data_IF_529993902406
#
_entry.id   IF_529993902406
#
_cell.length_a   1.000
_cell.length_b   1.000
_cell.length_c   1.000
_cell.angle_alpha   90.00
_cell.angle_beta   90.00
_cell.angle_gamma   90.00
#
_symmetry.space_group_name_H-M   'P 1'
#
loop_
_entity.id
_entity.type
_entity.pdbx_description
1 polymer ?
#
# COMPACT_ATOMS: atom_id res chain seq x y z
N UNK A 1 6.44 -15.15 6.46
CA UNK A 1 6.47 -13.80 6.03
C UNK A 1 6.34 -13.08 4.63
N UNK A 2 7.14 -13.91 3.81
CA UNK A 2 6.39 -12.56 2.58
C UNK A 2 5.23 -13.36 1.66
N UNK A 3 4.84 -15.02 2.30
CA UNK A 3 3.39 -15.07 1.37
C UNK A 3 2.59 -14.55 2.13
N UNK A 4 2.72 -14.01 3.55
CA UNK A 4 1.49 -13.40 4.79
C UNK A 4 1.47 -12.01 4.04
N UNK A 5 2.60 -11.22 3.84
CA UNK A 5 2.94 -9.82 2.98
C UNK A 5 2.38 -10.00 1.84
N UNK A 6 2.57 -10.74 1.29
CA UNK A 6 2.11 -10.90 -0.76
C UNK A 6 0.50 -10.54 -0.37
N UNK A 7 0.22 -11.75 0.32
CA UNK A 7 -1.16 -11.76 0.37
C UNK A 7 -2.55 -10.76 1.27
N UNK A 8 -1.42 -10.16 1.81
CA UNK A 8 -2.02 -8.66 2.54
C UNK A 8 -2.34 -7.79 1.62
N UNK A 9 -0.56 -7.32 0.93
CA UNK A 9 -0.76 -6.27 -0.14
C UNK A 9 -1.07 -6.36 -1.31
N UNK A 10 -1.58 -7.43 -1.57
CA UNK A 10 -3.02 -7.78 -2.67
C UNK A 10 -4.60 -7.30 -2.48
N UNK A 11 -4.75 -7.43 -0.89
CA UNK A 11 -6.03 -6.90 -0.60
C UNK A 11 -6.00 -5.26 -0.35
N UNK A 12 -4.40 -4.36 0.06
CA UNK A 12 -4.62 -3.32 0.37
C UNK A 12 -3.86 -2.39 -0.64
N UNK A 13 -5.16 -1.32 -0.19
CA UNK A 13 -4.40 -0.01 -1.19
C UNK A 13 -3.32 0.93 -1.03
N UNK A 14 -2.46 1.16 -2.01
CA UNK A 14 -1.18 1.32 -2.19
C UNK A 14 -0.50 2.43 -1.13
N UNK A 15 -1.57 3.13 -0.64
CA UNK A 15 -1.14 4.50 0.17
C UNK A 15 -1.19 3.60 1.87
N UNK A 16 -1.37 2.19 2.02
CA UNK A 16 -1.76 1.39 3.14
C UNK A 16 -0.51 0.44 3.29
N UNK A 17 0.32 -0.47 1.96
CA UNK A 17 0.99 -0.85 2.12
C UNK A 17 2.51 -0.49 2.47
N UNK A 18 3.20 0.52 2.22
CA UNK A 18 3.94 1.02 3.30
C UNK A 18 4.14 1.11 4.97
N UNK A 19 2.54 1.41 5.23
CA UNK A 19 2.32 1.77 6.54
C UNK A 19 1.99 0.42 7.24
N UNK A 20 2.01 -1.01 6.49
CA UNK A 20 1.85 -2.05 7.09
C UNK A 20 2.83 -2.98 7.21
N UNK A 21 4.13 -2.48 6.01
CA UNK A 21 5.45 -2.87 6.58
C UNK A 21 6.00 -2.32 7.49
N UNK A 22 6.19 -1.09 7.45
CA UNK A 22 6.50 0.00 9.11
C UNK A 22 5.67 -0.96 10.37
N UNK A 23 4.54 -0.60 10.01
CA UNK A 23 4.09 -1.50 11.37
C UNK A 23 4.36 -3.01 11.66
N UNK A 24 4.50 -3.88 10.96
CA UNK A 24 5.17 -5.29 10.97
C UNK A 24 6.66 -5.33 11.19
N UNK A 25 7.44 -4.25 10.91
CA UNK A 25 8.79 -4.07 11.30
C UNK A 25 8.86 -3.63 12.91
N UNK A 26 8.04 -2.17 13.08
CA UNK A 26 7.53 -2.36 14.71
C UNK A 26 7.26 -3.52 15.53
N UNK A 27 6.33 -4.05 15.13
CA UNK A 27 5.83 -5.22 15.87
C UNK A 27 6.81 -6.64 16.36
N UNK A 28 7.77 -6.66 15.19
CA UNK A 28 8.50 -7.32 15.23
C UNK A 28 9.99 -7.00 16.23
N UNK A 29 10.21 -5.84 16.07
CA UNK A 29 11.09 -5.70 17.41
C UNK A 29 10.84 -5.45 18.40
N UNK A 30 9.66 -4.67 18.71
CA UNK A 30 8.45 -4.90 20.00
C UNK A 30 8.89 -6.17 20.44
N UNK A 31 8.18 -7.44 19.94
CA UNK A 31 8.54 -8.68 20.11
C UNK A 31 9.54 -9.23 20.42
N UNK A 32 10.68 -8.20 20.15
CA UNK A 32 12.43 -9.20 20.29
C UNK A 32 12.84 -7.61 21.67
N UNK A 33 12.13 -7.44 22.30
CA UNK A 33 12.59 -5.74 23.29
C UNK A 33 13.48 -5.08 22.29
N UNK A 34 13.81 -4.68 21.00
CA UNK A 34 14.64 -4.54 20.53
C UNK A 34 13.58 -2.31 20.27
N UNK A 35 12.41 -2.49 20.69
CA UNK A 35 11.81 -1.04 20.26
C UNK A 35 10.95 -0.83 21.51
N UNK A 36 11.47 0.33 22.40
CA UNK A 36 10.84 0.97 23.18
C UNK A 36 8.98 1.48 22.85
N UNK A 37 8.17 0.64 23.94
CA UNK A 37 6.90 1.39 23.72
C UNK A 37 6.69 2.77 23.93
N UNK A 38 7.48 3.31 24.46
CA UNK A 38 7.59 4.84 24.73
C UNK A 38 7.60 5.84 23.37
N UNK A 39 8.87 4.87 22.55
CA UNK A 39 9.78 5.59 21.37
C UNK A 39 8.94 5.43 20.44
N UNK A 40 8.01 4.36 20.25
CA UNK A 40 7.41 4.30 19.25
C UNK A 40 6.10 5.13 19.16
N UNK A 41 5.21 5.28 20.58
CA UNK A 41 4.07 5.92 20.65
C UNK A 41 4.26 7.30 20.40
N UNK A 42 5.91 7.87 20.80
CA UNK A 42 5.95 9.69 20.53
C UNK A 42 6.54 9.72 19.14
N UNK A 43 6.97 8.84 17.98
CA UNK A 43 6.85 8.86 16.72
C UNK A 43 5.44 9.09 15.99
N UNK A 44 4.54 7.91 16.44
CA UNK A 44 2.93 8.42 16.27
C UNK A 44 2.40 9.14 16.54
N UNK A 45 2.12 9.61 17.73
CA UNK A 45 1.65 10.99 18.26
C UNK A 45 2.22 12.23 18.55
N UNK A 46 4.03 11.60 18.42
CA UNK A 46 4.47 13.57 19.36
C UNK A 46 4.27 12.98 20.69
N UNK A 47 5.01 14.33 21.24
CA UNK A 47 4.48 14.30 22.60
C UNK A 47 3.63 15.60 23.05
N UNK A 48 3.54 15.50 24.10
CA UNK A 48 2.01 16.27 25.29
C UNK A 48 3.03 16.69 26.11
N UNK A 49 3.46 18.29 26.19
CA UNK A 49 3.93 18.78 27.03
C UNK A 49 3.34 19.92 27.51
N UNK A 50 2.73 20.12 28.71
CA UNK A 50 2.15 21.60 28.95
C UNK A 50 3.57 22.84 29.03
N UNK A 51 4.80 22.30 29.30
CA UNK A 51 5.48 23.17 29.35
C UNK A 51 5.79 23.88 28.47
N UNK A 52 6.19 25.20 28.18
CA UNK A 52 7.04 26.02 27.29
C UNK A 52 8.03 25.67 26.63
N UNK A 53 8.91 25.12 25.53
CA UNK A 53 9.85 25.21 25.69
C UNK A 53 10.77 26.16 25.42
N UNK A 54 12.72 25.62 26.20
CA UNK A 54 13.70 27.07 26.41
C UNK A 54 13.51 27.69 24.79
N UNK A 55 14.04 29.12 25.03
CA UNK A 55 14.48 29.70 23.79
C UNK A 55 15.27 29.09 22.99
N UNK A 56 14.92 28.97 21.70
CA UNK A 56 15.20 28.49 20.56
C UNK A 56 17.10 28.66 20.41
N UNK A 57 17.88 27.52 20.61
CA UNK A 57 18.95 27.71 20.37
C UNK A 57 19.58 28.42 18.88
N UNK A 58 19.10 28.06 18.14
CA UNK A 58 19.00 28.54 16.86
C UNK A 58 17.60 29.25 15.66
N UNK A 59 18.37 30.43 15.25
CA UNK A 59 17.05 31.22 14.20
C UNK A 59 16.64 29.71 13.21
N UNK A 60 17.18 29.73 12.83
CA UNK A 60 16.86 28.16 11.39
C UNK A 60 15.66 27.39 11.85
N UNK A 61 15.54 27.14 12.82
CA UNK A 61 14.88 25.85 13.28
C UNK A 61 13.46 26.23 13.66
N UNK A 62 12.46 26.10 12.61
CA UNK A 62 11.11 26.67 13.03
C UNK A 62 10.76 25.75 14.20
N UNK A 63 9.88 26.82 14.81
CA UNK A 63 9.47 26.47 16.17
C UNK A 63 8.86 25.93 16.77
N UNK A 64 7.58 25.25 16.09
CA UNK A 64 7.45 23.59 15.74
C UNK A 64 8.04 22.52 15.62
N UNK A 65 9.43 22.17 14.66
CA UNK A 65 10.11 21.42 14.87
C UNK A 65 11.13 21.68 16.28
N UNK A 66 11.53 22.90 16.58
CA UNK A 66 11.77 22.96 17.93
C UNK A 66 11.00 22.61 19.28
N UNK A 67 10.06 22.75 19.22
CA UNK A 67 8.76 22.29 20.24
C UNK A 67 9.00 20.84 20.45
N UNK A 68 9.04 19.98 19.08
CA UNK A 68 9.06 18.49 18.69
C UNK A 68 10.31 18.17 19.41
N UNK A 69 11.34 18.80 19.20
CA UNK A 69 12.81 18.53 19.62
C UNK A 69 12.61 18.74 21.44
N UNK A 70 11.99 19.76 22.10
CA UNK A 70 11.95 19.68 23.13
C UNK A 70 11.04 18.52 24.60
N UNK A 71 10.04 18.11 23.71
CA UNK A 71 9.17 17.46 24.04
C UNK A 71 9.92 15.64 24.10
N UNK A 72 10.65 15.63 22.72
CA UNK A 72 11.39 14.56 22.51
C UNK A 72 12.36 14.17 23.95
N UNK A 73 13.02 15.55 24.66
CA UNK A 73 13.72 15.37 25.71
C UNK A 73 12.90 14.98 27.23
N UNK A 74 11.89 15.37 26.65
CA UNK A 74 11.19 15.17 28.01
C UNK A 74 10.53 13.70 28.03
N UNK A 75 11.06 12.48 27.34
CA UNK A 75 11.18 11.09 27.10
C UNK A 75 12.03 10.51 28.47
N UNK A 76 13.17 11.35 29.04
CA UNK A 76 14.05 10.73 30.16
C UNK A 76 15.33 10.30 28.99
N UNK A 77 16.08 9.62 29.61
CA UNK A 77 17.06 9.00 28.63
C UNK A 77 17.03 7.50 27.54
N UNK A 78 17.61 7.60 26.56
CA UNK A 78 18.32 8.71 26.03
C UNK A 78 18.37 9.88 25.83
N UNK A 79 17.20 10.87 25.86
CA UNK A 79 16.99 11.75 25.16
C UNK A 79 17.40 13.02 25.95
N UNK A 80 17.09 12.90 27.36
CA UNK A 80 17.51 14.02 28.41
C UNK A 80 18.21 15.36 28.04
N UNK A 81 19.15 14.65 27.39
CA UNK A 81 20.13 16.19 27.01
C UNK A 81 20.32 16.56 25.70
N UNK A 82 19.41 16.18 24.38
CA UNK A 82 19.23 16.08 23.32
C UNK A 82 19.01 17.74 22.97
N UNK A 83 18.17 18.57 23.87
CA UNK A 83 18.14 20.38 23.82
C UNK A 83 19.55 20.70 24.14
N UNK A 84 20.43 20.54 24.71
CA UNK A 84 21.59 21.32 25.57
C UNK A 84 22.43 20.70 24.37
N UNK A 85 22.06 19.06 24.42
CA UNK A 85 23.99 19.03 22.99
C UNK A 85 23.26 19.69 21.93
N UNK A 86 22.38 19.44 21.08
CA UNK A 86 21.70 20.40 20.09
C UNK A 86 22.11 21.58 20.15
N UNK A 87 22.44 22.48 21.13
CA UNK A 87 23.09 24.11 21.34
C UNK A 87 24.63 24.02 21.16
N UNK A 88 24.69 22.65 21.27
CA UNK A 88 26.31 22.95 21.54
C UNK A 88 26.95 22.51 19.85
N UNK A 89 26.31 21.53 19.02
CA UNK A 89 26.54 21.21 17.68
C UNK A 89 25.66 21.75 16.43
N UNK A 90 25.49 23.75 16.69
CA UNK A 90 24.44 23.63 15.91
C UNK A 90 24.56 23.99 14.32
N UNK A 91 26.09 24.14 14.09
CA UNK A 91 26.23 24.45 12.82
C UNK A 91 26.58 22.70 12.15
N UNK A 92 26.76 21.64 12.93
CA UNK A 92 26.62 20.26 12.10
C UNK A 92 24.96 19.84 12.05
N UNK A 93 23.88 20.23 12.95
CA UNK A 93 22.88 20.12 12.87
C UNK A 93 22.26 20.86 11.70
N UNK A 94 22.64 22.54 11.84
CA UNK A 94 22.12 23.13 10.45
C UNK A 94 22.48 22.42 9.31
N UNK A 95 24.11 21.73 8.61
CA UNK A 95 23.90 20.92 7.76
C UNK A 95 23.57 19.74 7.29
N UNK A 96 22.99 19.49 8.69
CA UNK A 96 22.13 17.88 8.57
C UNK A 96 20.05 18.79 7.85
N UNK A 97 20.07 19.93 8.49
CA UNK A 97 19.37 20.09 8.12
C UNK A 97 18.72 20.49 6.89
N UNK A 98 19.91 21.25 6.36
CA UNK A 98 20.16 21.93 4.60
C UNK A 98 20.03 20.80 4.04
N UNK A 99 20.40 19.46 4.18
CA UNK A 99 20.97 18.59 3.51
C UNK A 99 19.54 17.88 2.63
N UNK A 100 20.03 17.40 1.46
CA UNK A 100 18.65 16.64 0.53
C UNK A 100 18.24 15.34 1.33
N UNK A 101 18.97 15.00 2.19
CA UNK A 101 19.23 13.76 2.89
C UNK A 101 19.19 13.65 4.25
N UNK A 102 18.54 14.24 5.08
CA UNK A 102 18.78 14.51 6.52
C UNK A 102 19.29 13.88 7.32
N UNK A 103 18.92 12.20 7.74
CA UNK A 103 19.12 11.30 8.37
C UNK A 103 20.40 10.94 7.46
N UNK A 104 20.92 10.16 5.89
CA UNK A 104 22.24 9.91 5.86
C UNK A 104 23.21 11.12 6.38
N UNK A 105 22.91 12.50 6.49
CA UNK A 105 23.84 13.23 7.15
C UNK A 105 23.80 13.03 8.46
N UNK A 106 23.07 12.59 9.22
CA UNK A 106 23.34 12.57 10.74
C UNK A 106 23.85 11.49 11.13
N UNK A 107 23.65 10.46 10.28
CA UNK A 107 24.54 8.98 10.33
C UNK A 107 25.80 9.39 9.98
N UNK A 108 26.16 9.93 8.85
CA UNK A 108 27.36 10.43 8.36
C UNK A 108 28.37 11.12 9.86
N UNK A 109 27.46 12.18 10.38
CA UNK A 109 27.92 13.02 11.28
C UNK A 109 28.11 12.35 12.53
N UNK A 110 27.06 11.40 12.74
CA UNK A 110 27.25 10.30 14.02
C UNK A 110 27.99 10.38 15.26
N UNK A 111 29.27 10.29 15.34
CA UNK A 111 30.20 10.22 16.53
C UNK A 111 30.49 11.39 17.23
N UNK A 112 30.12 12.58 16.13
CA UNK A 112 30.83 14.58 15.79
C UNK A 112 29.33 14.74 16.95
N UNK A 113 27.99 14.20 16.70
CA UNK A 113 26.71 15.00 17.03
C UNK A 113 26.41 14.23 18.38
N UNK A 114 26.77 15.35 19.66
CA UNK A 114 26.45 14.34 20.96
C UNK A 114 25.62 13.77 21.61
N UNK A 115 24.67 14.79 20.46
CA UNK A 115 22.72 14.82 21.31
C UNK A 115 22.54 13.17 20.98
N UNK A 116 23.26 12.61 20.06
CA UNK A 116 22.43 11.56 19.23
C UNK A 116 23.52 9.70 19.44
N UNK A 117 24.67 10.24 19.98
CA UNK A 117 25.44 9.14 19.84
C UNK A 117 24.88 7.46 21.01
N UNK A 118 25.15 6.95 20.16
CA UNK A 118 24.58 5.77 20.56
C UNK A 118 22.69 5.35 20.09
N UNK A 119 22.45 6.32 19.94
CA UNK A 119 21.00 6.14 18.97
C UNK A 119 20.93 4.99 18.02
N UNK A 120 19.89 4.08 18.30
CA UNK A 120 19.29 3.34 17.48
C UNK A 120 18.49 3.51 15.85
N UNK A 121 18.81 3.05 15.02
CA UNK A 121 18.41 3.48 13.85
C UNK A 121 16.59 4.03 14.15
N UNK A 122 15.44 3.18 15.26
CA UNK A 122 14.44 3.84 15.18
C UNK A 122 14.73 5.10 15.80
N UNK A 123 15.34 5.67 16.53
CA UNK A 123 15.71 6.71 17.29
C UNK A 123 16.40 8.07 16.46
N UNK A 124 16.75 7.48 15.39
CA UNK A 124 17.28 8.83 14.45
C UNK A 124 16.38 9.01 13.38
N UNK A 125 15.41 8.05 13.29
CA UNK A 125 14.00 8.25 12.69
C UNK A 125 13.06 9.26 13.89
N UNK A 126 13.28 9.39 15.42
CA UNK A 126 12.41 9.94 15.72
C UNK A 126 13.21 11.70 15.72
N UNK A 127 14.22 11.78 16.27
CA UNK A 127 15.33 12.82 16.08
C UNK A 127 14.66 13.52 14.51
N UNK A 128 14.63 12.90 13.59
CA UNK A 128 14.54 12.94 12.08
C UNK A 128 12.84 13.47 11.96
N UNK A 129 11.84 13.23 12.90
CA UNK A 129 10.61 13.59 12.24
C UNK A 129 10.52 14.63 13.40
N UNK A 130 11.56 15.12 14.08
CA UNK A 130 11.45 16.47 14.69
C UNK A 130 12.11 17.73 14.26
N UNK A 131 13.31 17.27 13.24
CA UNK A 131 13.88 18.13 12.31
C UNK A 131 13.00 18.28 11.12
N UNK A 132 13.00 17.39 10.30
CA UNK A 132 12.47 17.09 8.79
C UNK A 132 11.49 16.60 8.72
N UNK A 133 10.22 16.75 9.42
CA UNK A 133 9.14 16.01 9.22
C UNK A 133 8.68 15.38 7.69
N UNK A 134 8.94 16.04 6.91
CA UNK A 134 8.85 16.12 5.41
C UNK A 134 9.76 15.21 4.56
N UNK A 135 10.82 14.66 5.44
CA UNK A 135 11.60 13.22 5.18
C UNK A 135 11.50 11.82 5.63
N UNK A 136 10.85 11.84 6.45
CA UNK A 136 10.14 10.71 7.39
C UNK A 136 9.38 9.52 6.68
N UNK A 137 8.96 9.65 5.50
CA UNK A 137 8.40 8.94 4.94
C UNK A 137 9.89 7.75 3.77
N UNK A 138 9.97 8.81 3.51
CA UNK A 138 11.75 7.88 3.26
C UNK A 138 12.35 7.25 3.92
N UNK A 139 12.32 7.77 5.36
CA UNK A 139 13.32 7.38 6.11
C UNK A 139 12.69 5.79 6.37
N UNK A 140 11.79 6.14 6.55
CA UNK A 140 10.84 4.43 7.04
C UNK A 140 11.15 3.81 6.04
N UNK A 141 11.16 4.10 5.03
CA UNK A 141 11.29 3.28 3.81
C UNK A 141 12.87 2.13 3.83
N UNK A 142 13.81 3.60 4.28
CA UNK A 142 15.13 2.85 4.42
C UNK A 142 15.08 2.43 5.45
N UNK A 143 14.16 2.18 7.06
CA UNK A 143 14.74 1.53 8.13
C UNK A 143 13.32 0.26 7.89
N UNK A 144 12.66 0.29 7.11
CA UNK A 144 11.79 -1.26 6.91
C UNK A 144 12.90 -1.56 5.45
N UNK A 145 13.56 -1.36 4.68
CA UNK A 145 14.25 -1.97 3.98
C UNK A 145 15.67 -2.95 4.57
N UNK A 146 16.33 -2.03 5.62
CA UNK A 146 17.41 -2.36 6.21
C UNK A 146 17.01 -3.26 7.26
N UNK A 147 15.64 -3.33 8.02
CA UNK A 147 15.43 -4.47 8.87
C UNK A 147 14.28 -5.84 8.33
N UNK A 148 13.60 -5.75 7.11
CA UNK A 148 12.95 -6.49 6.47
C UNK A 148 13.15 -7.18 5.38
N UNK A 149 13.70 -6.17 4.54
CA UNK A 149 14.66 -6.32 2.93
C UNK A 149 14.11 -5.49 2.30
N UNK A 150 14.44 -5.08 1.09
CA UNK A 150 13.70 -4.41 -0.23
C UNK A 150 12.26 -4.63 -0.66
N UNK A 151 12.37 -6.09 -0.39
CA UNK A 151 10.90 -6.67 -0.73
C UNK A 151 9.35 -6.04 -0.18
N UNK A 152 9.66 -5.56 1.14
CA UNK A 152 8.74 -5.09 1.81
C UNK A 152 8.73 -3.39 1.77
N UNK A 153 9.36 -3.13 0.85
CA UNK A 153 9.30 -1.36 0.58
C UNK A 153 9.04 -1.53 -1.12
N UNK A 154 8.72 -2.82 -2.27
CA UNK A 154 8.46 -2.71 -3.59
C UNK A 154 7.51 -3.57 -3.28
N UNK A 155 6.13 -2.95 -2.88
CA UNK A 155 5.13 -3.89 -3.34
C UNK A 155 5.07 -4.83 -4.30
N UNK A 156 4.07 -6.74 -4.68
CA UNK A 156 4.43 -7.72 -5.89
C UNK A 156 3.57 -6.33 -6.91
N UNK A 157 3.41 -6.96 -8.09
CA UNK A 157 2.56 -6.39 -9.09
C UNK A 157 1.01 -7.29 -8.99
N UNK A 158 -0.07 -6.14 -9.20
CA UNK A 158 -1.29 -7.22 -8.93
C UNK A 158 -1.51 -8.40 -10.23
N UNK A 159 -1.68 -9.24 -9.84
CA UNK A 159 -1.40 -10.80 -10.42
C UNK A 159 -3.10 -11.38 -9.74
N UNK A 160 -3.86 -11.59 -11.08
CA UNK A 160 -4.94 -11.93 -10.79
C UNK A 160 -4.99 -13.55 -10.80
N UNK A 161 -4.04 -14.21 -11.93
CA UNK A 161 -4.29 -15.12 -11.72
C UNK A 161 -3.57 -16.06 -10.60
N UNK A 162 -2.69 -15.70 -9.51
CA UNK A 162 -2.64 -15.86 -8.52
C UNK A 162 -3.67 -15.75 -7.29
N UNK A 163 -4.54 -14.46 -7.54
CA UNK A 163 -5.79 -14.67 -6.62
C UNK A 163 -6.37 -15.62 -7.27
N UNK A 164 -6.91 -16.07 -8.18
CA UNK A 164 -7.81 -17.41 -9.07
C UNK A 164 -7.40 -18.87 -8.14
N UNK A 165 -6.08 -18.66 -8.35
CA UNK A 165 -6.00 -20.32 -7.67
C UNK A 165 -5.78 -20.45 -6.32
N UNK A 166 -5.85 -18.97 -5.61
CA UNK A 166 -6.49 -19.33 -3.64
C UNK A 166 -7.58 -19.19 -3.72
N UNK A 167 -8.42 -19.44 -5.00
CA UNK A 167 -9.98 -19.72 -4.95
C UNK A 167 -10.28 -20.51 -5.36
N UNK A 168 -11.57 -20.64 -4.57
CA UNK A 168 -12.42 -22.57 -5.15
C UNK A 168 -13.84 -22.06 -5.67
N UNK A 169 -14.23 -23.12 -5.65
CA UNK A 169 -16.37 -22.52 -6.15
C UNK A 169 -16.62 -22.31 -5.06
N UNK A 170 -16.23 -22.10 -4.16
CA UNK A 170 -17.23 -21.82 -2.72
C UNK A 170 -16.71 -20.35 -2.25
N UNK A 171 -15.49 -20.36 -2.53
CA UNK A 171 -14.55 -19.02 -2.07
C UNK A 171 -14.61 -17.64 -3.27
N UNK A 172 -15.39 -16.82 -2.85
CA UNK A 172 -15.48 -15.82 -3.56
C UNK A 172 -14.53 -14.76 -3.77
N UNK A 173 -14.38 -14.40 -5.07
CA UNK A 173 -13.16 -13.43 -5.30
C UNK A 173 -13.58 -11.76 -5.21
N UNK A 174 -13.10 -10.94 -4.70
CA UNK A 174 -13.14 -9.59 -4.26
C UNK A 174 -12.61 -8.87 -4.76
N UNK A 175 -12.92 -7.79 -6.12
CA UNK A 175 -12.21 -6.91 -5.91
C UNK A 175 -12.79 -5.53 -5.57
N UNK A 176 -12.16 -5.03 -4.34
CA UNK A 176 -12.02 -3.57 -3.85
C UNK A 176 -11.69 -2.36 -4.66
N UNK A 177 -12.59 -1.76 -5.10
CA UNK A 177 -11.89 -1.00 -5.60
C UNK A 177 -11.82 0.62 -5.07
N UNK A 178 -10.87 1.36 -6.25
CA UNK A 178 -10.36 2.33 -5.70
C UNK A 178 -11.57 3.27 -6.79
N UNK A 179 -11.46 4.70 -6.37
CA UNK A 179 -12.34 5.98 -6.99
C UNK A 179 -12.06 5.81 -8.94
N UNK A 180 -12.53 5.39 -9.78
CA UNK A 180 -12.31 5.35 -11.32
C UNK A 180 -11.73 3.97 -11.44
N UNK A 181 -11.62 2.98 -10.97
CA UNK A 181 -11.00 1.54 -11.06
C UNK A 181 -12.22 0.85 -11.81
N UNK A 182 -11.83 0.34 -12.88
CA UNK A 182 -12.57 -0.55 -13.06
C UNK A 182 -11.75 -2.35 -13.74
N UNK A 183 -12.22 -3.04 -13.09
CA UNK A 183 -11.74 -4.54 -13.01
C UNK A 183 -11.93 -5.38 -14.31
N UNK A 184 -13.07 -4.89 -14.46
CA UNK A 184 -14.02 -5.81 -15.78
C UNK A 184 -13.22 -5.65 -17.05
N UNK A 185 -11.74 -5.21 -17.29
CA UNK A 185 -11.18 -5.28 -19.24
C UNK A 185 -10.72 -6.62 -18.76
N UNK A 186 -9.60 -6.62 -17.35
CA UNK A 186 -8.68 -7.54 -16.83
C UNK A 186 -9.10 -9.10 -16.58
N UNK A 187 -10.93 -8.63 -15.94
CA UNK A 187 -11.03 -9.94 -15.41
C UNK A 187 -11.87 -11.01 -16.87
N UNK A 188 -11.99 -10.11 -18.43
CA UNK A 188 -12.77 -10.53 -19.54
C UNK A 188 -11.75 -10.89 -20.13
N UNK A 189 -10.32 -10.36 -19.84
CA UNK A 189 -9.09 -11.19 -20.36
C UNK A 189 -8.43 -12.38 -20.02
N UNK A 190 -8.77 -12.24 -18.66
CA UNK A 190 -8.36 -13.54 -17.65
C UNK A 190 -9.03 -14.72 -18.05
N UNK A 191 -10.38 -13.89 -17.73
CA UNK A 191 -12.10 -15.06 -18.60
C UNK A 191 -11.56 -15.90 -20.13
N UNK A 192 -10.91 -15.24 -20.68
CA UNK A 192 -11.08 -15.68 -21.78
C UNK A 192 -9.40 -16.57 -22.32
N UNK A 193 -8.64 -15.80 -20.95
CA UNK A 193 -7.08 -16.71 -21.22
C UNK A 193 -7.46 -18.29 -20.28
N UNK A 194 -8.33 -18.12 -19.85
CA UNK A 194 -8.88 -19.44 -19.14
C UNK A 194 -9.97 -20.25 -19.68
N UNK A 195 -10.32 -20.16 -20.63
CA UNK A 195 -11.19 -20.45 -21.56
C UNK A 195 -13.24 -20.69 -20.86
N UNK A 196 -12.71 -19.12 -20.12
CA UNK A 196 -14.49 -19.29 -19.36
C UNK A 196 -14.95 -18.14 -20.07
N UNK A 197 -16.50 -18.61 -19.82
CA UNK A 197 -17.49 -17.60 -19.98
C UNK A 197 -17.86 -16.91 -18.63
N UNK A 198 -18.20 -15.83 -18.67
CA UNK A 198 -18.99 -14.79 -16.92
C UNK A 198 -20.16 -14.26 -17.75
N UNK A 199 -20.92 -14.11 -16.41
CA UNK A 199 -21.84 -13.52 -16.80
C UNK A 199 -22.55 -12.58 -15.36
N UNK A 200 -22.31 -11.29 -16.02
CA UNK A 200 -22.48 -10.19 -15.06
C UNK A 200 -23.83 -9.45 -14.76
N UNK A 201 -24.09 -9.01 -13.29
CA UNK A 201 -24.94 -8.04 -13.03
C UNK A 201 -24.25 -7.02 -12.43
N UNK A 202 -25.11 -5.91 -12.85
CA UNK A 202 -24.82 -4.46 -11.55
C UNK A 202 -25.85 -4.35 -10.17
N UNK A 203 -25.16 -4.50 -9.24
CA UNK A 203 -26.07 -4.22 -8.35
C UNK A 203 -26.33 -2.85 -8.05
N UNK A 204 -27.95 -2.85 -7.83
CA UNK A 204 -28.49 -1.67 -7.69
C UNK A 204 -30.14 -2.32 -6.62
N UNK A 205 -30.86 -0.97 -6.65
CA UNK A 205 -32.04 -1.18 -6.32
C UNK A 205 -33.06 -2.29 -6.81
N UNK A 206 -33.56 -3.50 -5.99
CA UNK A 206 -34.39 -4.18 -6.46
C UNK A 206 -33.84 -5.93 -7.40
N UNK A 207 -32.19 -5.50 -7.46
CA UNK A 207 -31.87 -6.47 -8.37
C UNK A 207 -31.28 -8.22 -7.63
N UNK A 208 -31.09 -7.95 -6.18
CA UNK A 208 -31.19 -9.38 -5.46
C UNK A 208 -31.98 -10.23 -6.36
N UNK A 209 -32.96 -10.43 -6.14
CA UNK A 209 -33.45 -12.05 -6.77
C UNK A 209 -33.22 -12.16 -7.85
N UNK A 210 -32.92 -11.33 -8.79
CA UNK A 210 -32.03 -11.67 -10.56
C UNK A 210 -30.90 -12.10 -10.21
N UNK A 211 -29.64 -11.74 -9.02
CA UNK A 211 -28.25 -11.94 -8.88
C UNK A 211 -28.38 -13.41 -8.26
N UNK A 212 -29.60 -14.02 -7.25
CA UNK A 212 -29.67 -15.32 -7.18
C UNK A 212 -29.79 -16.27 -7.64
N UNK A 213 -30.83 -15.86 -8.94
CA UNK A 213 -31.02 -16.58 -10.14
C UNK A 213 -30.20 -17.20 -10.86
N UNK A 214 -28.91 -15.81 -11.09
CA UNK A 214 -27.43 -16.18 -11.77
C UNK A 214 -26.91 -16.62 -11.03
N UNK A 215 -26.66 -16.56 -9.60
CA UNK A 215 -25.87 -17.63 -9.07
C UNK A 215 -26.20 -18.76 -8.29
N UNK A 216 -27.75 -19.44 -8.42
CA UNK A 216 -27.94 -20.59 -8.88
C UNK A 216 -28.21 -21.24 -10.28
N UNK A 217 -27.97 -20.52 -11.69
CA UNK A 217 -27.61 -20.98 -12.71
C UNK A 217 -25.92 -21.12 -12.74
N UNK A 218 -25.44 -20.47 -12.71
CA UNK A 218 -23.63 -20.33 -12.10
C UNK A 218 -22.97 -21.63 -11.59
N UNK A 219 -23.63 -21.94 -10.61
CA UNK A 219 -23.49 -22.90 -9.52
C UNK A 219 -23.80 -24.38 -10.25
N UNK A 220 -24.89 -24.34 -10.98
CA UNK A 220 -25.42 -26.01 -11.81
C UNK A 220 -24.26 -25.80 -13.43
N UNK A 221 -24.19 -25.02 -13.74
CA UNK A 221 -23.73 -24.72 -14.97
C UNK A 221 -22.11 -24.74 -15.30
N UNK A 222 -21.26 -24.43 -14.00
CA UNK A 222 -19.78 -24.17 -13.97
C UNK A 222 -19.79 -22.85 -14.44
N UNK A 223 -20.56 -22.18 -14.46
CA UNK A 223 -20.24 -20.54 -15.45
C UNK A 223 -19.23 -19.75 -14.29
N UNK A 224 -18.91 -18.41 -14.31
CA UNK A 224 -18.35 -17.11 -13.39
C UNK A 224 -19.97 -16.50 -13.50
N UNK A 225 -19.71 -16.10 -12.25
CA UNK A 225 -20.82 -14.85 -11.77
C UNK A 225 -20.03 -13.58 -11.78
N UNK A 226 -20.64 -12.87 -12.16
CA UNK A 226 -19.87 -10.99 -11.80
C UNK A 226 -20.64 -10.13 -11.00
N UNK A 227 -21.07 -10.14 -9.45
CA UNK A 227 -21.53 -8.97 -9.26
C UNK A 227 -20.81 -7.33 -9.00
N UNK A 228 -21.63 -6.23 -9.74
CA UNK A 228 -20.80 -5.51 -9.90
C UNK A 228 -21.73 -4.45 -8.57
N UNK A 229 -20.77 -3.38 -7.82
CA UNK A 229 -21.35 -2.73 -7.12
C UNK A 229 -21.93 -3.09 -5.91
N UNK A 230 -21.76 -4.07 -5.49
CA UNK A 230 -22.04 -4.92 -4.47
C UNK A 230 -22.15 -3.56 -2.99
N UNK A 231 -21.87 -2.93 -2.89
CA UNK A 231 -21.90 -1.55 -2.09
C UNK A 231 -23.81 -0.95 -2.17
N UNK A 232 -23.67 -0.67 -3.42
CA UNK A 232 -24.93 -0.31 -3.56
C UNK A 232 -26.77 -1.05 -3.30
N UNK A 233 -25.95 -1.99 -2.59
CA UNK A 233 -27.31 -3.14 -2.56
C UNK A 233 -27.25 -3.95 -1.39
N UNK A 234 -26.52 -2.81 -0.23
CA UNK A 234 -26.53 -3.60 0.87
C UNK A 234 -27.72 -4.55 1.71
N UNK A 235 -28.73 -3.68 1.65
CA UNK A 235 -30.66 -4.20 1.84
C UNK A 235 -30.40 -6.51 1.55
N UNK A 236 -30.16 -6.27 0.79
CA UNK A 236 -29.77 -7.76 -0.06
C UNK A 236 -28.48 -8.72 0.18
N UNK A 237 -27.08 -8.24 0.48
CA UNK A 237 -25.68 -8.84 0.87
C UNK A 237 -26.15 -9.59 2.21
N UNK A 238 -27.30 -9.46 3.33
CA UNK A 238 -27.06 -10.39 4.23
C UNK A 238 -27.36 -11.52 3.48
N UNK A 239 -28.26 -11.94 2.40
CA UNK A 239 -29.41 -12.65 1.81
C UNK A 239 -27.85 -13.57 0.82
N UNK A 240 -27.51 -13.00 0.45
CA UNK A 240 -26.12 -13.32 -0.13
C UNK A 240 -24.90 -14.25 0.86
N UNK A 241 -24.60 -13.62 2.26
CA UNK A 241 -23.53 -14.22 2.95
C UNK A 241 -24.75 -15.23 3.29
N UNK A 242 -25.63 -15.28 3.60
CA UNK A 242 -26.57 -16.55 4.03
C UNK A 242 -26.49 -17.46 3.16
N UNK A 243 -26.81 -17.97 1.67
CA UNK A 243 -26.13 -18.47 0.40
C UNK A 243 -25.64 -18.85 0.14
N UNK A 244 -23.67 -18.15 0.66
CA UNK A 244 -22.67 -18.59 0.17
C UNK A 244 -22.12 -19.29 1.62
N UNK A 245 -22.94 -19.16 3.05
CA UNK A 245 -22.66 -20.06 3.88
C UNK A 245 -23.32 -21.52 3.54
N UNK A 246 -24.57 -21.28 2.97
CA UNK A 246 -25.49 -23.23 2.89
C UNK A 246 -24.49 -23.73 1.70
N UNK A 247 -23.78 -23.25 0.93
CA UNK A 247 -23.32 -23.78 -0.37
C UNK A 247 -22.46 -25.20 0.11
N UNK A 248 -22.78 -26.26 -0.45
CA UNK A 248 -22.15 -27.31 -0.53
C UNK A 248 -21.31 -27.69 -1.66
N UNK A 249 -19.84 -28.07 -1.78
CA UNK A 249 -18.90 -28.86 -2.21
C UNK A 249 -19.17 -30.07 -3.47
N UNK A 250 -20.41 -30.81 -3.09
CA UNK A 250 -20.80 -31.84 -3.89
C UNK A 250 -22.48 -31.57 -4.54
N UNK A 251 -22.87 -29.96 -4.91
CA UNK A 251 -23.97 -29.49 -5.17
C UNK A 251 -23.50 -28.37 -6.17
N UNK A 252 -22.33 -28.24 -5.81
CA UNK A 252 -21.94 -26.58 -6.76
C UNK A 252 -20.55 -26.75 -7.48
N UNK A 253 -20.87 -26.83 -9.11
CA UNK A 253 -20.12 -26.99 -10.37
C UNK A 253 -18.65 -26.73 -9.58
N UNK A 254 -17.49 -27.49 -10.54
CA UNK A 254 -16.06 -27.34 -10.04
C UNK A 254 -15.60 -26.18 -10.52
N UNK A 255 -16.00 -25.70 -11.50
CA UNK A 255 -15.59 -24.44 -11.98
C UNK A 255 -16.63 -23.24 -11.95
N UNK A 256 -17.54 -23.25 -11.19
CA UNK A 256 -17.89 -22.02 -10.77
C UNK A 256 -17.39 -21.23 -9.81
N UNK A 257 -16.66 -19.64 -10.52
CA UNK A 257 -16.80 -18.83 -9.58
C UNK A 257 -17.40 -17.67 -8.94
N UNK A 258 -17.52 -16.93 -8.01
CA UNK A 258 -18.07 -15.93 -8.01
C UNK A 258 -17.46 -14.97 -7.54
N UNK A 259 -17.19 -14.03 -8.46
CA UNK A 259 -16.69 -12.41 -8.72
C UNK A 259 -17.74 -11.71 -7.86
N UNK A 260 -17.59 -11.10 -7.15
CA UNK A 260 -17.81 -9.20 -6.25
C UNK A 260 -17.13 -8.21 -7.01
N UNK A 261 -17.57 -7.32 -7.19
CA UNK A 261 -16.87 -5.31 -7.42
C UNK A 261 -17.46 -4.93 -6.41
N UNK A 262 -16.81 -3.85 -5.33
CA UNK A 262 -17.16 -2.83 -4.22
C UNK A 262 -16.17 -2.34 -3.84
N UNK A 263 -16.97 -0.78 -4.02
CA UNK A 263 -16.03 -0.01 -2.47
C UNK A 263 -16.18 -0.17 -1.37
N UNK A 264 -15.34 -0.26 -0.61
CA UNK A 264 -15.42 -0.20 0.72
C UNK A 264 -16.69 0.28 1.26
N UNK A 265 -17.26 -0.23 1.82
CA UNK A 265 -18.39 -0.76 3.10
C UNK A 265 -18.20 -0.85 3.90
N UNK A 266 -19.06 -0.31 4.83
CA UNK A 266 -19.09 -0.77 6.51
C UNK A 266 -20.12 -1.61 6.48
N UNK A 267 -20.78 -1.42 5.26
CA UNK A 267 -22.28 -2.69 5.21
C UNK A 267 -22.06 -3.98 4.65
N UNK A 268 -20.76 -4.03 4.16
CA UNK A 268 -20.24 -5.25 3.50
C UNK A 268 -20.21 -6.19 4.11
N UNK A 269 -20.95 -7.53 3.83
CA UNK A 269 -20.63 -8.66 5.06
C UNK A 269 -19.57 -9.22 5.37
N UNK A 270 -19.47 -9.32 6.64
CA UNK A 270 -17.96 -9.29 7.00
C UNK A 270 -17.58 -10.79 6.49
N UNK A 271 -18.63 -11.73 6.75
CA UNK A 271 -17.98 -13.03 6.79
C UNK A 271 -17.48 -13.51 5.29
N UNK A 272 -18.03 -12.83 4.48
CA UNK A 272 -18.01 -12.92 2.96
C UNK A 272 -16.42 -12.19 2.27
N UNK A 273 -16.22 -10.97 3.36
CA UNK A 273 -14.79 -10.67 2.92
C UNK A 273 -13.86 -11.71 3.67
N UNK A 274 -13.96 -12.46 5.50
CA UNK A 274 -13.32 -13.13 5.41
C UNK A 274 -12.82 -14.41 5.00
N UNK A 275 -13.76 -15.09 4.52
CA UNK A 275 -13.85 -16.12 3.65
C UNK A 275 -13.48 -15.95 2.14
N UNK A 276 -13.72 -14.30 1.75
CA UNK A 276 -13.40 -14.31 0.14
C UNK A 276 -11.60 -14.23 -0.12
N UNK A 277 -11.34 -13.91 -1.11
CA UNK A 277 -9.92 -13.72 -1.76
C UNK A 277 -10.13 -12.21 -1.87
N UNK A 278 -9.47 -11.25 -1.26
CA UNK A 278 -9.15 -9.80 -1.72
C UNK A 278 -8.60 -9.15 -2.47
N UNK A 279 -8.95 -8.70 -3.63
CA UNK A 279 -7.99 -7.79 -4.05
C UNK A 279 -8.22 -6.48 -4.39
N UNK A 280 -6.85 -5.86 -4.76
CA UNK A 280 -7.20 -4.18 -5.42
C UNK A 280 -6.46 -4.46 -6.23
N UNK A 281 -7.11 -3.20 -7.70
CA UNK A 281 -6.70 -2.91 -8.84
C UNK A 281 -6.29 -1.26 -8.85
N UNK A 282 -5.22 -1.03 -7.98
CA UNK A 282 -4.65 -0.02 -8.10
C UNK A 282 -3.44 0.16 -8.99
N UNK A 283 -3.42 1.32 -9.98
CA UNK A 283 -1.89 1.55 -10.53
C UNK A 283 -1.00 1.74 -9.24
N UNK A 284 0.39 1.06 -9.52
CA UNK A 284 1.23 1.12 -8.40
C UNK A 284 1.76 2.87 -8.60
N UNK A 285 2.52 2.76 -7.20
CA UNK A 285 2.75 4.31 -7.10
C UNK A 285 4.12 4.29 -7.34
N UNK A 286 4.90 4.70 -8.13
CA UNK A 286 6.63 5.66 -8.53
C UNK A 286 6.73 5.27 -10.11
N UNK A 287 7.83 5.91 -10.16
CA UNK A 287 7.58 6.26 -11.66
C UNK A 287 8.04 5.08 -12.49
N UNK A 288 9.04 4.11 -11.73
CA UNK A 288 9.86 2.85 -12.10
C UNK A 288 8.96 1.83 -12.34
N UNK A 289 7.59 1.87 -11.16
CA UNK A 289 6.70 0.63 -11.63
C UNK A 289 5.62 1.39 -12.11
N UNK A 290 5.45 2.14 -12.40
CA UNK A 290 4.41 2.84 -13.42
C UNK A 290 4.74 2.35 -14.95
N UNK A 291 5.72 1.94 -15.00
CA UNK A 291 7.06 2.00 -16.47
C UNK A 291 6.93 0.67 -16.34
N UNK A 292 7.25 -0.06 -15.87
CA UNK A 292 7.35 -1.69 -15.61
C UNK A 292 5.70 -2.08 -15.77
N UNK A 293 4.85 -1.75 -15.47
CA UNK A 293 3.58 -2.10 -15.38
C UNK A 293 3.32 -2.44 -16.63
N UNK A 294 3.84 -1.06 -17.57
CA UNK A 294 2.81 -0.41 -18.89
C UNK A 294 3.92 -1.76 -19.35
N UNK A 295 5.33 -1.62 -19.59
CA UNK A 295 5.74 -3.30 -20.26
C UNK A 295 5.57 -4.29 -19.55
N UNK A 296 4.62 -4.82 -19.05
CA UNK A 296 4.09 -5.82 -18.28
C UNK A 296 2.58 -6.34 -19.10
N UNK A 297 1.97 -5.10 -19.62
CA UNK A 297 0.90 -5.49 -20.37
C UNK A 297 0.48 -5.44 -21.52
N UNK A 298 -0.23 -6.70 -21.93
CA UNK A 298 -0.30 -6.62 -23.87
C UNK A 298 -0.77 -5.33 -24.14
N UNK A 299 -0.44 -5.46 -25.68
CA UNK A 299 0.45 -5.75 -26.36
C UNK A 299 2.17 -5.49 -26.14
N UNK A 300 2.53 -4.60 -25.31
CA UNK A 300 3.86 -4.39 -25.07
C UNK A 300 4.61 -5.50 -24.56
N UNK A 301 4.10 -6.37 -23.52
CA UNK A 301 5.05 -7.51 -23.11
C UNK A 301 5.81 -8.87 -24.17
N UNK A 302 4.66 -8.31 -25.60
CA UNK A 302 4.92 -9.44 -26.37
C UNK A 302 6.31 -9.05 -27.52
N UNK A 303 7.54 -9.56 -27.00
CA UNK A 303 8.46 -8.80 -28.26
C UNK A 303 8.11 -9.19 -29.69
N UNK A 304 7.14 -9.60 -30.70
CA UNK A 304 6.68 -9.58 -31.28
C UNK A 304 6.28 -8.83 -31.98
N UNK A 305 5.14 -7.97 -30.85
CA UNK A 305 4.75 -6.93 -31.45
C UNK A 305 5.17 -5.84 -31.74
N UNK A 306 7.01 -5.33 -31.56
CA UNK A 306 7.43 -4.49 -31.61
C UNK A 306 9.18 -4.65 -32.46
N UNK A 307 9.11 -6.20 -33.01
CA UNK A 307 10.06 -6.53 -33.09
C UNK A 307 9.80 -7.21 -34.51
N UNK A 308 8.84 -7.88 -35.19
CA UNK A 308 8.52 -8.64 -35.90
C UNK A 308 7.44 -7.56 -36.98
N UNK A 309 6.62 -7.20 -36.10
CA UNK A 309 5.40 -6.68 -36.48
C UNK A 309 5.40 -5.40 -37.33
N UNK A 310 6.63 -4.66 -36.69
CA UNK A 310 6.65 -3.29 -36.97
C UNK A 310 8.22 -2.81 -37.89
N UNK A 311 7.95 -2.03 -39.02
CA UNK A 311 8.88 -1.71 -40.39
C UNK A 311 10.02 -1.00 -39.76
N UNK A 312 10.08 -0.22 -38.51
CA UNK A 312 11.32 0.69 -38.23
C UNK A 312 11.18 0.50 -36.36
N UNK A 313 11.42 -0.63 -36.11
CA UNK A 313 11.23 -1.24 -34.71
C UNK A 313 12.33 -0.30 -34.23
N UNK A 314 13.44 0.88 -34.24
CA UNK A 314 14.20 1.36 -33.64
C UNK A 314 13.51 2.24 -33.01
N UNK A 315 12.64 3.07 -33.85
CA UNK A 315 11.77 4.81 -33.78
C UNK A 315 10.83 4.15 -33.51
N UNK A 316 10.11 2.93 -33.20
CA UNK A 316 8.53 2.67 -32.61
C UNK A 316 9.57 2.46 -31.25
N UNK A 317 10.44 2.01 -30.53
CA UNK A 317 10.57 1.51 -29.28
C UNK A 317 11.08 2.68 -28.66
N UNK A 318 11.73 3.79 -29.64
CA UNK A 318 11.80 5.06 -28.80
C UNK A 318 10.47 5.91 -28.43
N UNK A 319 9.68 5.95 -29.19
CA UNK A 319 8.29 6.42 -29.10
C UNK A 319 7.60 5.93 -28.34
N UNK A 320 7.17 3.96 -28.13
CA UNK A 320 7.07 3.54 -27.35
C UNK A 320 7.27 3.62 -25.53
N UNK A 321 9.02 3.83 -25.43
CA UNK A 321 9.45 4.41 -24.24
C UNK A 321 8.81 5.99 -23.83
N UNK A 322 8.83 6.65 -24.73
CA UNK A 322 8.59 7.85 -24.20
C UNK A 322 7.14 8.06 -23.56
N UNK A 323 6.13 7.32 -24.59
CA UNK A 323 4.54 7.54 -24.25
C UNK A 323 4.20 6.78 -22.95
N UNK A 324 5.29 5.18 -22.93
CA UNK A 324 5.08 4.94 -21.32
C UNK A 324 5.64 5.64 -19.84
N UNK A 325 6.87 6.80 -20.44
CA UNK A 325 7.29 7.35 -19.75
C UNK A 325 6.54 8.69 -19.33
N UNK A 326 5.84 9.15 -20.42
CA UNK A 326 4.89 10.27 -20.35
C UNK A 326 3.73 9.89 -19.52
N UNK A 327 3.63 8.82 -20.06
CA UNK A 327 1.76 8.45 -19.32
C UNK A 327 2.61 7.97 -17.51
N UNK A 328 3.78 7.42 -17.46
CA UNK A 328 3.83 7.22 -15.81
C UNK A 328 3.95 8.83 -15.39
N UNK A 329 4.62 9.35 -15.89
CA UNK A 329 4.82 10.86 -15.48
C UNK A 329 2.94 11.57 -14.98
N UNK A 330 2.57 11.39 -15.88
CA UNK A 330 0.97 11.98 -15.53
C UNK A 330 0.49 11.35 -14.15
N UNK A 331 0.30 9.97 -14.29
CA UNK A 331 -0.50 9.05 -13.36
C UNK A 331 0.47 9.73 -11.90
N UNK A 332 1.78 9.82 -12.07
CA UNK A 332 2.26 10.49 -10.72
C UNK A 332 1.75 11.90 -10.04
N UNK A 333 1.62 12.40 -11.08
CA UNK A 333 1.72 13.85 -11.32
C UNK A 333 -0.34 13.92 -10.82
N UNK A 334 -0.83 13.41 -11.13
CA UNK A 334 -2.45 13.79 -10.49
C UNK A 334 -2.36 13.02 -8.76
N UNK A 335 -1.27 12.62 -8.40
CA UNK A 335 -1.07 12.33 -6.60
C UNK A 335 -0.59 13.85 -6.22
N UNK A 336 -0.11 14.33 -6.86
CA UNK A 336 -0.08 15.96 -6.31
C UNK A 336 -1.23 16.69 -6.79
N UNK A 337 -2.02 17.48 -6.09
CA UNK A 337 -3.27 18.11 -6.39
C UNK A 337 -3.02 19.76 -6.78
N UNK A 338 -3.82 20.69 -7.12
CA UNK A 338 -3.41 21.65 -7.61
C UNK A 338 -2.53 22.71 -7.13
N UNK A 339 -1.53 23.05 -7.45
CA UNK A 339 -0.59 23.70 -7.32
C UNK A 339 -0.29 25.27 -6.63
#
# INVERSE_FOLDING_TARGET
MQSLYSNICRSLFEKHKLLMSFQLCCSLKEARDELPVRDYRFLLTGGVSMEDPPPKAAQWIPDRCWGELFKMSRLGEPYTNVVEDFAKDQDLWKSAYDHSDPLARVLELGTSLTAIKGFSEFQLLMVLRCLRPDKLVPAIMGFVANNLGESFITPPPFDLASSYADSSNLTPLIFVLSPGSDPFAALSKFASDQNMEFKSISLGQGQGPRAEQMIDAGMREGSWVVLQNCHLCTSWMPKLERKLETMDPKNTHRNYRLWLTSYPSPQFPVAILQNGVKMTNEPPKGLRSNLMGSFLTDPICDAEFFEEKCVKPWHFKKLLYSLCFFHAVLQERRLFGPL
#
